data_IF_415543440242
#
_entry.id   IF_415543440242
#
_cell.length_a   1.000
_cell.length_b   1.000
_cell.length_c   1.000
_cell.angle_alpha   90.00
_cell.angle_beta   90.00
_cell.angle_gamma   90.00
#
_symmetry.space_group_name_H-M   'P 1'
#
loop_
_entity.id
_entity.type
_entity.pdbx_description
1 polymer ?
#
# COMPACT_ATOMS: atom_id res chain seq x y z
N UNK A 1 -37.25 49.73 -59.96
CA UNK A 1 -35.66 50.42 -60.16
C UNK A 1 -34.46 51.03 -59.32
N UNK A 2 -33.71 50.82 -58.60
CA UNK A 2 -33.16 51.45 -57.94
C UNK A 2 -33.52 50.51 -56.46
N UNK A 3 -32.44 50.00 -56.06
CA UNK A 3 -31.07 49.73 -55.41
C UNK A 3 -30.70 49.97 -53.90
N UNK A 4 -30.55 48.96 -53.27
CA UNK A 4 -30.07 49.36 -52.48
C UNK A 4 -28.92 48.31 -51.88
N UNK A 5 -27.34 47.89 -51.96
CA UNK A 5 -26.94 46.44 -51.67
C UNK A 5 -26.17 47.10 -50.64
N UNK A 6 -26.37 47.07 -49.35
CA UNK A 6 -25.53 47.35 -47.87
C UNK A 6 -24.54 45.89 -47.96
N UNK A 7 -23.40 45.96 -48.10
CA UNK A 7 -22.04 45.52 -47.35
C UNK A 7 -21.71 45.67 -46.22
N UNK A 8 -22.21 44.68 -45.12
CA UNK A 8 -21.51 44.44 -44.16
C UNK A 8 -19.75 43.99 -43.83
N UNK A 9 -18.96 45.17 -43.88
CA UNK A 9 -17.79 45.14 -43.72
C UNK A 9 -17.32 44.19 -42.85
N UNK A 10 -16.74 43.30 -42.59
CA UNK A 10 -15.84 42.31 -41.39
C UNK A 10 -14.79 43.01 -40.25
N UNK A 11 -14.45 43.32 -39.41
CA UNK A 11 -13.67 43.54 -38.68
C UNK A 11 -12.75 42.33 -37.94
N UNK A 12 -11.79 42.73 -38.54
CA UNK A 12 -10.24 41.64 -38.03
C UNK A 12 -10.07 42.57 -36.73
N UNK A 13 -10.20 41.36 -35.66
CA UNK A 13 -9.85 41.58 -34.07
C UNK A 13 -8.14 41.22 -34.25
N UNK A 14 -7.08 42.22 -33.89
CA UNK A 14 -5.88 41.18 -33.79
C UNK A 14 -5.84 40.02 -32.68
N UNK A 15 -5.58 38.97 -32.44
CA UNK A 15 -5.33 37.75 -31.95
C UNK A 15 -3.87 38.22 -31.55
N UNK A 16 -3.59 38.76 -30.59
CA UNK A 16 -2.41 38.90 -29.81
C UNK A 16 -2.30 37.54 -29.17
N UNK A 17 -1.30 36.20 -29.76
CA UNK A 17 -0.73 35.46 -29.42
C UNK A 17 0.01 35.68 -28.02
N UNK A 18 -0.39 35.71 -26.50
CA UNK A 18 0.69 35.99 -25.31
C UNK A 18 1.30 34.49 -25.39
N UNK A 19 2.72 34.08 -25.56
CA UNK A 19 3.15 32.95 -25.38
C UNK A 19 3.56 32.48 -23.69
N UNK A 20 2.34 31.73 -23.43
CA UNK A 20 2.66 30.90 -21.67
C UNK A 20 3.90 30.52 -21.83
N UNK A 21 4.56 31.07 -21.06
CA UNK A 21 6.05 30.15 -20.21
C UNK A 21 5.42 29.13 -19.54
N UNK A 22 5.76 27.94 -19.39
CA UNK A 22 5.18 27.02 -18.73
C UNK A 22 6.17 27.31 -17.17
N UNK A 23 5.23 27.89 -15.97
CA UNK A 23 5.81 27.76 -14.69
C UNK A 23 5.82 26.57 -14.51
N UNK A 24 6.50 25.44 -13.92
CA UNK A 24 6.84 24.72 -12.96
C UNK A 24 6.09 24.92 -11.48
N UNK A 25 4.89 24.84 -11.04
CA UNK A 25 4.45 25.01 -9.89
C UNK A 25 5.13 23.91 -9.41
N UNK A 26 6.72 23.78 -8.91
CA UNK A 26 6.43 22.75 -7.53
C UNK A 26 5.52 22.57 -6.60
N UNK A 27 4.73 21.67 -6.59
CA UNK A 27 3.89 21.33 -5.36
C UNK A 27 4.36 21.47 -4.13
N UNK A 28 5.40 22.58 -3.14
CA UNK A 28 5.48 22.36 -1.88
C UNK A 28 4.60 21.28 -1.38
N UNK A 29 5.49 20.29 -0.83
CA UNK A 29 4.53 19.35 0.34
C UNK A 29 3.89 20.23 2.06
N UNK A 30 3.45 19.96 2.19
CA UNK A 30 3.07 20.53 3.77
C UNK A 30 4.08 20.52 4.30
N UNK A 31 4.59 21.06 4.89
CA UNK A 31 5.83 20.95 5.38
C UNK A 31 6.10 20.37 7.02
N UNK A 32 6.86 19.71 7.41
CA UNK A 32 6.67 18.86 8.83
C UNK A 32 6.25 19.44 9.32
N UNK A 33 4.95 18.35 10.34
CA UNK A 33 4.64 18.86 11.43
C UNK A 33 5.62 19.82 12.12
N UNK A 34 5.38 20.92 13.14
CA UNK A 34 6.61 21.32 13.80
C UNK A 34 7.32 19.70 14.53
N UNK A 35 8.28 19.94 14.85
CA UNK A 35 9.26 19.49 15.71
C UNK A 35 9.24 19.87 17.12
N UNK A 36 7.63 19.23 17.75
CA UNK A 36 7.80 18.97 19.06
C UNK A 36 8.66 17.87 19.38
N UNK A 37 9.61 18.66 20.54
CA UNK A 37 10.50 17.80 21.14
C UNK A 37 9.87 16.41 21.60
N UNK A 38 9.34 15.43 21.78
CA UNK A 38 8.74 14.13 22.51
C UNK A 38 9.92 13.83 23.16
N UNK A 39 10.54 14.71 24.59
CA UNK A 39 11.29 13.78 25.10
C UNK A 39 10.35 12.36 25.80
N UNK A 40 11.21 11.81 25.25
CA UNK A 40 11.19 10.10 25.95
C UNK A 40 11.71 9.68 26.72
N UNK A 41 10.44 10.44 28.15
CA UNK A 41 10.77 10.22 29.58
C UNK A 41 9.47 8.32 28.83
N UNK A 42 10.43 7.47 29.93
CA UNK A 42 9.68 5.74 30.02
C UNK A 42 8.50 5.83 30.37
N UNK A 43 7.23 5.97 29.85
CA UNK A 43 5.77 5.78 30.15
C UNK A 43 6.15 4.03 30.41
N UNK A 44 6.13 3.64 31.82
CA UNK A 44 5.41 2.35 31.91
C UNK A 44 4.26 2.01 31.52
N UNK A 45 3.94 1.84 30.58
CA UNK A 45 2.76 1.63 30.06
C UNK A 45 2.39 0.29 30.31
N UNK A 46 1.36 -0.30 31.16
CA UNK A 46 1.11 -1.37 31.85
C UNK A 46 0.20 -2.12 30.71
N UNK A 47 0.55 -3.01 30.45
CA UNK A 47 -0.16 -4.17 29.74
C UNK A 47 -1.67 -4.18 29.63
N UNK A 48 -2.59 -3.85 29.12
CA UNK A 48 -4.49 -4.01 29.38
C UNK A 48 -4.23 -5.84 29.66
N UNK A 49 -4.58 -6.70 30.55
CA UNK A 49 -4.89 -7.74 30.45
C UNK A 49 -6.46 -7.77 29.18
N UNK A 50 -6.25 -9.12 28.49
CA UNK A 50 -7.07 -9.21 27.58
C UNK A 50 -8.65 -8.99 27.48
N UNK A 51 -8.88 -8.20 26.99
CA UNK A 51 -10.27 -7.85 26.37
C UNK A 51 -11.00 -9.38 25.57
N UNK A 52 -11.97 -10.43 26.42
CA UNK A 52 -12.51 -11.31 25.68
C UNK A 52 -13.30 -10.44 24.60
N UNK A 53 -13.38 -11.03 23.45
CA UNK A 53 -14.14 -10.51 22.54
C UNK A 53 -14.92 -11.87 22.21
N UNK A 54 -16.62 -11.40 22.80
CA UNK A 54 -17.32 -12.63 22.89
C UNK A 54 -17.50 -12.92 21.42
N UNK A 55 -17.93 -14.35 21.16
CA UNK A 55 -17.81 -15.17 19.85
C UNK A 55 -19.15 -14.61 19.03
N UNK A 56 -19.10 -14.38 17.89
CA UNK A 56 -19.90 -14.87 16.64
C UNK A 56 -19.37 -16.02 15.93
N UNK A 57 -19.54 -17.12 16.04
CA UNK A 57 -18.93 -18.41 15.08
C UNK A 57 -19.57 -18.88 14.16
N UNK A 58 -18.87 -19.20 13.00
CA UNK A 58 -18.86 -19.91 12.24
C UNK A 58 -18.35 -20.23 10.84
N UNK A 59 -17.17 -21.17 11.11
CA UNK A 59 -16.24 -21.86 10.17
C UNK A 59 -15.07 -22.31 11.04
N UNK A 60 -15.51 -24.02 10.69
CA UNK A 60 -14.43 -24.76 11.14
C UNK A 60 -13.22 -25.11 10.46
N UNK A 61 -12.04 -24.21 10.85
CA UNK A 61 -10.96 -24.67 9.82
C UNK A 61 -9.75 -25.40 10.80
N UNK A 62 -9.48 -27.14 10.84
CA UNK A 62 -9.10 -27.94 11.43
C UNK A 62 -8.18 -27.67 11.26
N UNK A 63 -7.15 -27.01 12.44
CA UNK A 63 -5.39 -27.38 12.28
C UNK A 63 -5.35 -28.80 12.82
N UNK A 64 -4.84 -29.59 12.10
CA UNK A 64 -4.17 -30.73 12.04
C UNK A 64 -2.84 -30.39 13.21
N UNK A 65 -2.61 -30.83 14.37
CA UNK A 65 -1.60 -30.77 15.30
C UNK A 65 -0.59 -32.29 14.81
N UNK A 66 -0.30 -32.65 14.56
CA UNK A 66 0.41 -34.18 14.92
C UNK A 66 1.58 -33.88 15.64
N UNK A 67 1.90 -34.51 16.94
CA UNK A 67 3.39 -34.19 17.43
C UNK A 67 3.86 -35.72 17.07
N UNK A 68 4.72 -35.14 16.57
CA UNK A 68 6.37 -36.10 16.97
C UNK A 68 7.12 -35.64 17.61
N UNK A 69 7.43 -36.92 18.14
CA UNK A 69 8.11 -37.20 19.65
C UNK A 69 10.08 -36.70 19.35
N UNK A 70 10.66 -36.21 20.36
CA UNK A 70 12.07 -35.80 20.03
C UNK A 70 13.27 -36.91 20.63
N UNK A 71 14.05 -37.07 19.51
CA UNK A 71 15.06 -38.16 19.87
C UNK A 71 15.75 -37.38 20.92
N UNK A 72 16.21 -38.57 21.92
CA UNK A 72 16.96 -38.81 23.23
C UNK A 72 18.72 -38.15 23.01
N UNK A 73 19.23 -38.00 23.83
CA UNK A 73 20.64 -37.10 23.59
C UNK A 73 21.60 -38.39 23.54
N UNK A 74 22.69 -38.05 22.47
CA UNK A 74 23.74 -39.20 22.79
C UNK A 74 24.94 -38.12 23.44
N UNK A 75 25.78 -38.71 24.40
CA UNK A 75 27.17 -38.25 24.43
C UNK A 75 27.81 -38.62 23.86
N UNK A 76 29.28 -38.27 23.98
CA UNK A 76 30.58 -38.25 23.59
C UNK A 76 31.25 -37.21 22.00
N UNK A 77 32.35 -37.12 22.30
CA UNK A 77 33.56 -37.12 22.84
C UNK A 77 34.34 -35.69 22.51
N UNK A 78 34.66 -35.17 23.29
CA UNK A 78 35.74 -34.11 23.25
C UNK A 78 37.37 -34.55 23.00
N UNK A 79 37.90 -33.93 21.74
CA UNK A 79 39.15 -34.34 21.01
C UNK A 79 39.38 -32.40 21.07
N UNK A 80 40.63 -31.86 21.87
CA UNK A 80 41.35 -31.37 21.86
C UNK A 80 42.54 -31.12 20.26
N UNK A 81 42.36 -30.33 19.62
CA UNK A 81 43.42 -29.77 18.74
C UNK A 81 43.99 -28.00 18.73
N UNK A 82 45.13 -28.21 19.47
CA UNK A 82 45.94 -27.11 18.90
C UNK A 82 45.57 -25.96 17.93
N UNK A 83 45.46 -24.53 19.18
CA UNK A 83 45.96 -23.57 18.91
C UNK A 83 47.13 -23.28 17.27
N UNK A 84 46.90 -23.11 16.28
CA UNK A 84 47.63 -22.47 15.32
C UNK A 84 47.11 -21.00 15.23
N UNK A 85 48.35 -20.13 15.41
CA UNK A 85 47.85 -18.38 14.63
C UNK A 85 47.98 -18.50 13.82
N UNK A 86 47.29 -18.53 12.92
CA UNK A 86 47.23 -17.84 11.18
C UNK A 86 46.42 -16.27 11.24
N UNK A 87 48.11 -15.23 10.90
CA UNK A 87 47.24 -13.81 10.84
C UNK A 87 47.03 -13.74 9.46
N UNK A 88 45.40 -13.57 9.86
CA UNK A 88 44.71 -13.68 7.93
C UNK A 88 44.75 -12.10 7.90
N UNK A 89 45.13 -11.17 6.80
CA UNK A 89 45.37 -9.53 6.44
C UNK A 89 43.52 -9.80 5.82
N UNK A 90 43.10 -9.08 6.27
CA UNK A 90 41.36 -8.80 5.92
C UNK A 90 41.77 -7.73 5.11
N UNK A 91 41.67 -8.15 3.56
CA UNK A 91 41.69 -6.91 2.51
C UNK A 91 40.21 -6.28 2.29
N UNK A 92 39.92 -5.15 2.96
CA UNK A 92 38.45 -4.63 2.85
C UNK A 92 38.13 -4.30 1.50
N UNK A 93 37.20 -5.60 0.40
CA UNK A 93 36.94 -5.18 -0.93
C UNK A 93 35.72 -4.04 -0.24
N UNK A 94 35.98 -3.17 -1.02
CA UNK A 94 34.91 -2.06 -0.98
C UNK A 94 34.21 -2.11 -1.89
N UNK A 95 33.05 -3.06 -1.98
CA UNK A 95 32.26 -3.30 -3.26
C UNK A 95 31.42 -1.89 -3.33
N UNK A 96 31.65 -1.11 -4.05
CA UNK A 96 31.11 -0.37 -4.83
C UNK A 96 29.66 -0.25 -5.37
N UNK A 97 28.67 -1.02 -4.69
CA UNK A 97 27.39 -0.40 -5.29
C UNK A 97 27.18 0.64 -5.95
N UNK A 98 27.01 0.54 -7.79
CA UNK A 98 26.34 1.66 -8.30
C UNK A 98 25.59 1.23 -8.35
N UNK A 99 24.74 2.51 -7.70
CA UNK A 99 23.88 3.34 -7.24
C UNK A 99 23.09 3.95 -8.51
N UNK A 100 22.88 2.70 -10.08
CA UNK A 100 22.21 3.07 -11.02
C UNK A 100 20.71 3.91 -10.61
N UNK A 101 20.75 5.21 -11.10
CA UNK A 101 19.80 6.18 -10.71
C UNK A 101 18.43 5.38 -12.13
N UNK A 102 17.56 4.66 -11.35
CA UNK A 102 17.13 4.49 -12.85
C UNK A 102 15.55 5.98 -12.54
N UNK A 103 15.91 6.63 -13.51
CA UNK A 103 14.65 7.81 -13.81
C UNK A 103 13.57 6.29 -14.39
N UNK A 104 12.45 6.65 -13.75
CA UNK A 104 11.39 5.88 -13.58
C UNK A 104 11.01 6.94 -15.46
N UNK A 105 11.44 5.52 -16.69
CA UNK A 105 10.89 6.84 -17.94
C UNK A 105 10.03 6.12 -18.41
N UNK A 106 9.37 4.74 -17.86
CA UNK A 106 8.00 4.35 -18.57
C UNK A 106 6.94 4.25 -17.70
N UNK A 107 5.96 4.29 -18.07
CA UNK A 107 4.71 4.15 -17.48
C UNK A 107 3.48 3.89 -17.83
N UNK A 108 2.47 3.36 -17.64
CA UNK A 108 1.17 2.74 -18.12
C UNK A 108 0.84 3.99 -19.25
N UNK A 109 0.84 5.08 -19.17
CA UNK A 109 0.71 6.09 -20.14
C UNK A 109 1.61 6.62 -21.45
N UNK A 110 2.28 5.16 -21.28
CA UNK A 110 2.91 5.09 -22.74
C UNK A 110 2.51 4.34 -23.75
N UNK A 111 1.53 3.40 -23.10
CA UNK A 111 0.50 2.50 -23.84
C UNK A 111 -0.26 3.68 -25.18
N UNK A 112 -0.84 2.69 -26.03
CA UNK A 112 -2.47 2.88 -26.85
C UNK A 112 -3.56 3.57 -26.48
N UNK A 113 -4.13 3.78 -26.59
CA UNK A 113 -5.93 3.98 -26.29
C UNK A 113 -6.02 5.85 -26.18
N UNK A 114 -7.15 5.86 -25.57
CA UNK A 114 -7.77 7.59 -25.47
C UNK A 114 -7.01 7.64 -24.05
N UNK A 115 -6.68 9.00 -24.45
CA UNK A 115 -5.87 9.81 -23.42
C UNK A 115 -7.09 10.81 -22.73
N UNK A 116 -7.40 10.99 -21.36
CA UNK A 116 -7.86 11.40 -20.76
C UNK A 116 -6.95 12.09 -19.78
N UNK A 117 -6.60 13.66 -19.80
CA UNK A 117 -6.02 14.20 -18.98
C UNK A 117 -7.17 15.05 -17.73
N UNK A 118 -7.02 14.55 -17.01
CA UNK A 118 -7.22 15.01 -15.74
C UNK A 118 -6.26 15.72 -14.86
N UNK A 119 -6.76 17.26 -14.30
CA UNK A 119 -6.67 18.36 -14.05
C UNK A 119 -7.17 18.97 -12.71
N UNK A 120 -6.24 19.64 -11.63
CA UNK A 120 -7.00 20.57 -11.21
C UNK A 120 -7.35 20.17 -9.67
N UNK A 121 -8.32 20.52 -9.26
CA UNK A 121 -8.92 19.84 -7.37
C UNK A 121 -9.96 19.70 -7.87
N UNK A 122 -10.49 18.43 -7.52
CA UNK A 122 -12.06 17.69 -7.38
C UNK A 122 -12.24 17.27 -6.05
N UNK A 123 -13.30 18.08 -5.47
CA UNK A 123 -13.81 18.03 -4.54
C UNK A 123 -15.04 16.84 -4.41
N UNK A 124 -15.66 16.94 -5.82
CA UNK A 124 -16.38 15.58 -6.24
C UNK A 124 -15.99 14.31 -6.50
N UNK A 125 -16.01 13.50 -6.62
CA UNK A 125 -15.78 12.16 -7.21
C UNK A 125 -15.62 11.91 -8.85
N UNK A 126 -14.77 11.65 -9.21
CA UNK A 126 -14.33 11.49 -10.87
C UNK A 126 -15.02 9.72 -11.17
N UNK A 127 -16.13 9.83 -11.28
CA UNK A 127 -16.81 8.53 -11.83
C UNK A 127 -17.17 8.47 -13.15
N UNK A 128 -16.43 7.63 -13.68
CA UNK A 128 -16.45 7.02 -15.24
C UNK A 128 -16.74 5.37 -14.83
N UNK A 129 -17.79 5.23 -15.68
CA UNK A 129 -18.45 3.75 -15.26
C UNK A 129 -18.35 3.23 -17.19
N UNK A 130 -17.96 3.61 -18.15
CA UNK A 130 -17.64 3.73 -19.20
C UNK A 130 -16.86 3.99 -19.96
N UNK A 131 -15.73 3.33 -19.33
CA UNK A 131 -13.90 3.84 -19.73
C UNK A 131 -14.08 2.89 -21.10
N UNK A 132 -13.39 3.43 -22.17
CA UNK A 132 -13.24 2.34 -22.96
C UNK A 132 -12.06 1.21 -23.04
N UNK A 133 -11.56 0.34 -23.67
CA UNK A 133 -10.60 -0.50 -23.75
C UNK A 133 -8.69 0.72 -23.72
N UNK A 134 -8.39 0.13 -23.17
CA UNK A 134 -6.79 1.14 -23.34
C UNK A 134 -7.08 2.59 -22.83
N UNK A 135 -7.99 3.29 -21.86
CA UNK A 135 -7.99 3.77 -21.69
C UNK A 135 -6.92 4.47 -20.52
N UNK A 136 -6.48 5.63 -20.81
CA UNK A 136 -5.18 6.29 -20.21
C UNK A 136 -5.61 7.67 -19.62
N UNK A 137 -5.90 7.63 -18.01
CA UNK A 137 -5.99 8.67 -17.36
C UNK A 137 -4.59 9.52 -16.79
N UNK A 138 -4.29 10.61 -17.45
CA UNK A 138 -3.01 11.06 -16.96
C UNK A 138 -3.59 12.38 -15.92
N UNK A 139 -3.35 11.82 -14.52
CA UNK A 139 -4.00 12.52 -13.72
C UNK A 139 -2.69 13.35 -12.74
N UNK A 140 -1.61 12.98 -13.22
CA UNK A 140 -0.31 13.95 -12.63
C UNK A 140 -0.65 15.55 -12.11
N UNK A 141 -1.60 16.03 -13.05
CA UNK A 141 -1.77 17.26 -12.62
C UNK A 141 -3.12 17.65 -11.60
N UNK A 142 -3.92 16.12 -11.44
CA UNK A 142 -4.89 16.30 -10.58
C UNK A 142 -4.50 16.11 -8.99
N UNK A 143 -5.89 16.61 -8.04
CA UNK A 143 -6.01 16.57 -6.89
C UNK A 143 -7.08 16.02 -6.41
N UNK A 144 -7.45 15.01 -5.66
CA UNK A 144 -8.57 14.64 -5.55
C UNK A 144 -8.78 14.68 -3.86
N UNK A 145 -10.07 15.19 -3.25
CA UNK A 145 -9.95 15.10 -2.08
C UNK A 145 -11.25 14.11 -1.73
N UNK A 146 -11.03 13.26 -1.36
CA UNK A 146 -12.20 12.19 -0.75
C UNK A 146 -12.62 13.16 0.80
N UNK A 147 -13.84 12.78 1.14
CA UNK A 147 -14.50 13.21 2.32
C UNK A 147 -15.72 13.04 2.35
N UNK A 148 -16.67 12.60 4.19
CA UNK A 148 -17.78 12.17 4.73
C UNK A 148 -18.56 12.11 2.74
N UNK A 149 -18.28 13.44 2.39
CA UNK A 149 -19.60 13.19 1.31
C UNK A 149 -19.03 13.00 -0.31
N UNK A 150 -17.82 12.82 -0.62
CA UNK A 150 -17.26 11.99 -1.44
C UNK A 150 -16.27 10.80 -1.08
N UNK A 151 -17.09 9.84 -0.98
CA UNK A 151 -16.30 8.47 -0.66
C UNK A 151 -15.35 7.74 -1.65
N UNK A 152 -15.51 8.10 -2.76
CA UNK A 152 -14.86 7.42 -4.15
C UNK A 152 -14.44 8.38 -5.25
N UNK A 153 -13.44 8.85 -4.30
CA UNK A 153 -12.87 9.90 -5.68
C UNK A 153 -12.77 9.79 -6.70
N UNK A 154 -12.04 8.32 -6.78
CA UNK A 154 -12.21 7.81 -8.18
C UNK A 154 -12.76 6.55 -8.61
N UNK A 155 -13.66 6.47 -9.23
CA UNK A 155 -14.10 5.14 -9.27
C UNK A 155 -14.58 5.31 -10.85
N UNK A 156 -14.25 4.07 -11.06
CA UNK A 156 -14.16 3.40 -12.84
C UNK A 156 -14.02 2.26 -12.78
N UNK A 157 -15.18 2.94 -14.13
CA UNK A 157 -15.43 1.01 -15.01
C UNK A 157 -15.77 1.11 -15.94
N UNK A 158 -16.17 -0.37 -16.90
CA UNK A 158 -15.81 0.09 -18.37
C UNK A 158 -15.03 -1.33 -19.00
N UNK A 159 -14.17 -0.95 -20.46
CA UNK A 159 -13.10 -1.66 -20.73
C UNK A 159 -12.16 -2.06 -19.72
N UNK A 160 -10.95 -3.11 -20.46
CA UNK A 160 -10.14 -3.64 -20.22
C UNK A 160 -8.48 -2.26 -20.16
N UNK A 161 -7.46 -2.99 -19.49
CA UNK A 161 -6.50 -2.71 -19.94
C UNK A 161 -6.38 -1.04 -19.33
N UNK A 162 -7.11 -0.12 -18.28
CA UNK A 162 -6.97 0.95 -17.77
C UNK A 162 -5.74 1.25 -17.30
N UNK A 163 -5.19 2.83 -17.52
CA UNK A 163 -3.78 3.01 -16.94
C UNK A 163 -4.72 4.38 -15.99
N UNK A 164 -4.02 4.54 -14.58
CA UNK A 164 -4.24 5.41 -13.84
C UNK A 164 -2.67 5.84 -13.40
N UNK A 165 -2.45 7.13 -14.10
CA UNK A 165 -0.93 7.36 -13.85
C UNK A 165 -0.96 8.97 -12.81
N UNK A 166 -0.06 8.78 -11.70
CA UNK A 166 0.03 10.01 -11.07
C UNK A 166 -1.42 10.41 -10.09
N UNK A 167 -1.28 11.77 -9.63
CA UNK A 167 -2.23 12.59 -9.05
C UNK A 167 -2.37 12.08 -7.17
N UNK A 168 -2.98 13.06 -6.70
CA UNK A 168 -3.31 13.16 -5.08
C UNK A 168 -4.23 12.97 -4.87
N UNK A 169 -4.63 11.94 -4.34
CA UNK A 169 -5.70 11.51 -3.45
C UNK A 169 -5.98 12.07 -1.87
N UNK A 170 -6.15 13.14 -1.22
CA UNK A 170 -5.61 13.73 -0.42
C UNK A 170 -7.09 13.81 0.63
N UNK A 171 -7.17 12.71 1.66
CA UNK A 171 -8.44 12.63 2.70
C UNK A 171 -8.61 14.09 3.29
N UNK A 172 -9.99 14.55 3.15
CA UNK A 172 -10.32 15.81 4.15
C UNK A 172 -10.96 15.52 5.39
N UNK A 173 -10.74 13.97 6.02
CA UNK A 173 -11.76 13.28 6.93
C UNK A 173 -10.58 13.80 8.53
N UNK A 174 -11.34 14.34 9.32
CA UNK A 174 -10.64 14.01 10.62
C UNK A 174 -10.08 13.03 11.17
N UNK A 175 -8.82 13.24 11.74
CA UNK A 175 -7.76 12.60 12.26
C UNK A 175 -8.15 12.06 13.47
N UNK A 176 -8.98 12.99 14.22
CA UNK A 176 -9.64 12.17 15.66
C UNK A 176 -10.59 10.90 15.51
N UNK A 177 -11.49 10.73 14.12
CA UNK A 177 -11.98 9.49 13.78
C UNK A 177 -11.74 8.04 14.27
N UNK A 178 -12.21 7.81 14.85
CA UNK A 178 -11.91 6.59 15.32
C UNK A 178 -11.80 5.39 13.61
N UNK A 179 -11.18 4.06 14.11
CA UNK A 179 -11.00 3.11 13.31
C UNK A 179 -12.64 2.94 12.81
N UNK A 180 -13.72 2.63 13.75
CA UNK A 180 -15.24 1.96 13.46
C UNK A 180 -15.73 2.96 12.37
N UNK A 181 -15.75 4.51 13.41
CA UNK A 181 -16.42 5.80 12.60
C UNK A 181 -16.10 5.79 10.45
N UNK A 182 -14.64 5.48 10.44
CA UNK A 182 -14.14 5.34 9.11
C UNK A 182 -14.46 4.19 8.36
N UNK A 183 -14.47 2.57 8.90
CA UNK A 183 -14.78 1.63 8.37
C UNK A 183 -16.47 2.25 8.07
N UNK A 184 -16.95 2.38 8.67
CA UNK A 184 -18.73 2.74 8.77
C UNK A 184 -18.76 3.97 7.42
N UNK A 185 -18.04 4.39 6.94
CA UNK A 185 -17.97 5.37 5.66
C UNK A 185 -17.75 4.67 4.30
N UNK A 186 -17.23 3.05 4.38
CA UNK A 186 -16.99 2.62 3.18
C UNK A 186 -16.66 3.18 2.05
N UNK A 187 -15.15 3.86 2.10
CA UNK A 187 -14.97 4.50 0.87
C UNK A 187 -13.67 3.80 0.42
N UNK A 188 -13.16 4.42 -0.64
CA UNK A 188 -12.11 3.52 -1.28
C UNK A 188 -11.14 4.76 -2.02
N UNK A 189 -9.62 5.47 -1.85
CA UNK A 189 -9.41 6.93 -2.71
C UNK A 189 -9.68 6.12 -4.45
N UNK A 190 -9.40 5.28 -4.85
CA UNK A 190 -9.13 4.66 -6.05
C UNK A 190 -9.85 3.26 -5.80
N UNK A 191 -10.83 3.53 -6.51
CA UNK A 191 -11.91 1.68 -7.12
C UNK A 191 -11.90 1.49 -8.65
N UNK A 192 -12.01 0.68 -8.72
CA UNK A 192 -12.00 0.12 -10.08
C UNK A 192 -12.44 -1.60 -10.83
N UNK A 193 -13.55 -1.37 -11.50
CA UNK A 193 -14.45 -2.84 -12.13
C UNK A 193 -13.79 -3.29 -13.54
N UNK A 194 -12.46 -2.30 -13.90
CA UNK A 194 -12.19 -2.83 -14.68
C UNK A 194 -10.86 -3.57 -14.77
N UNK A 195 -10.97 -4.75 -15.58
CA UNK A 195 -9.77 -5.86 -15.63
C UNK A 195 -8.45 -5.28 -16.22
N UNK A 196 -7.53 -5.74 -16.28
CA UNK A 196 -6.61 -5.34 -16.31
C UNK A 196 -5.54 -4.30 -15.91
N UNK A 197 -6.23 -3.26 -14.81
CA UNK A 197 -6.45 -1.74 -14.38
C UNK A 197 -4.83 -1.63 -14.26
N UNK A 198 -4.24 -0.75 -14.53
CA UNK A 198 -2.62 -0.23 -13.68
C UNK A 198 -3.16 1.05 -12.71
N UNK A 199 -2.35 0.75 -11.41
CA UNK A 199 -2.55 2.02 -11.33
C UNK A 199 -1.08 2.36 -10.79
N UNK A 200 -0.45 3.76 -11.27
CA UNK A 200 0.64 3.86 -11.17
C UNK A 200 1.11 5.38 -10.77
N UNK A 201 2.33 5.69 -9.38
CA UNK A 201 2.81 6.27 -9.11
C UNK A 201 1.92 7.50 -8.73
N UNK A 202 0.71 6.96 -7.88
CA UNK A 202 -0.21 7.56 -7.36
C UNK A 202 -0.04 8.21 -5.63
N UNK A 203 -0.48 9.38 -5.23
CA UNK A 203 -0.04 9.60 -3.87
C UNK A 203 -1.17 9.50 -3.33
N UNK A 204 -1.75 8.96 -2.03
CA UNK A 204 -2.64 7.95 -1.50
C UNK A 204 -2.66 8.80 -0.10
N UNK A 205 -3.10 9.84 1.09
CA UNK A 205 -3.27 10.15 2.28
C UNK A 205 -4.84 10.02 2.96
N UNK A 206 -4.31 9.69 4.26
CA UNK A 206 -5.89 9.82 4.97
C UNK A 206 -7.26 9.78 4.78
N UNK A 207 -7.35 8.18 3.92
CA UNK A 207 -8.81 7.37 3.33
C UNK A 207 -8.97 6.08 4.19
N UNK A 208 -10.14 5.66 4.19
CA UNK A 208 -10.09 4.34 4.86
C UNK A 208 -9.41 3.66 3.94
N UNK A 209 -9.64 2.84 2.87
CA UNK A 209 -9.28 1.87 2.47
C UNK A 209 -7.97 3.00 0.82
N UNK A 210 -7.41 2.22 0.72
CA UNK A 210 -6.61 3.12 -0.42
C UNK A 210 -6.91 2.78 -1.97
N UNK A 211 -6.66 1.65 -2.79
CA UNK A 211 -6.85 0.90 -3.73
C UNK A 211 -8.04 -0.28 -3.38
N UNK A 212 -8.87 -0.11 -4.02
CA UNK A 212 -10.07 -1.13 -4.28
C UNK A 212 -10.31 -1.95 -5.46
N UNK A 213 -9.44 -2.87 -5.92
CA UNK A 213 -9.42 -3.89 -7.18
C UNK A 213 -11.09 -4.33 -6.66
N UNK A 214 -12.21 -4.38 -8.30
CA UNK A 214 -13.12 -5.59 -8.13
C UNK A 214 -12.80 -6.75 -9.04
N UNK A 215 -12.01 -6.46 -10.33
CA UNK A 215 -11.86 -6.94 -10.85
C UNK A 215 -10.23 -7.13 -11.13
N UNK A 216 -9.76 -7.95 -12.08
CA UNK A 216 -8.57 -8.48 -12.10
C UNK A 216 -8.35 -9.10 -13.44
N UNK A 217 -7.15 -9.47 -13.77
CA UNK A 217 -5.74 -8.95 -12.80
C UNK A 217 -5.90 -7.26 -12.83
N UNK A 218 -4.74 -6.46 -11.95
CA UNK A 218 -4.24 -5.65 -11.54
C UNK A 218 -2.73 -5.12 -11.23
N UNK A 219 -2.76 -4.01 -11.46
CA UNK A 219 -1.00 -3.55 -11.25
C UNK A 219 -1.47 -2.66 -10.33
N UNK A 220 -0.17 -2.31 -9.34
CA UNK A 220 -0.16 -1.23 -8.74
C UNK A 220 1.20 -0.99 -8.34
N UNK A 221 1.85 -0.07 -9.22
CA UNK A 221 3.26 0.44 -9.25
C UNK A 221 3.84 1.98 -8.86
N UNK A 222 4.61 1.67 -7.22
CA UNK A 222 5.32 3.24 -7.78
C UNK A 222 4.22 4.00 -6.47
N UNK A 223 3.21 3.14 -6.11
CA UNK A 223 2.20 4.07 -5.21
C UNK A 223 2.78 4.25 -3.84
N UNK A 224 2.45 5.71 -3.49
CA UNK A 224 2.83 6.06 -2.04
C UNK A 224 1.45 6.38 -1.47
N UNK A 225 1.13 5.41 -0.29
CA UNK A 225 -0.01 5.40 0.70
C UNK A 225 0.71 5.60 1.90
N UNK A 226 -0.13 6.76 2.65
CA UNK A 226 -0.14 7.27 4.06
C UNK A 226 -1.08 7.07 4.88
N UNK A 227 -1.30 6.92 6.11
CA UNK A 227 -2.31 7.11 7.30
C UNK A 227 -3.62 6.32 6.47
N UNK A 228 -3.85 5.20 5.61
CA UNK A 228 -4.88 4.33 5.38
C UNK A 228 -5.35 3.82 6.74
N UNK A 229 -6.61 4.55 7.07
CA UNK A 229 -7.43 3.82 8.18
C UNK A 229 -7.95 2.46 8.08
N UNK A 230 -7.93 1.76 7.09
CA UNK A 230 -8.48 0.41 6.70
C UNK A 230 -7.48 -0.25 5.97
N UNK A 231 -7.38 -0.76 4.95
CA UNK A 231 -7.01 -1.91 3.76
C UNK A 231 -6.51 -0.59 3.06
N UNK A 232 -5.05 -0.96 2.88
CA UNK A 232 -3.99 -0.14 2.10
C UNK A 232 -4.39 -1.05 0.54
N UNK A 233 -4.51 -2.04 0.62
CA UNK A 233 -5.05 -2.54 -0.74
C UNK A 233 -6.62 -3.44 -0.14
N UNK A 234 -7.64 -3.31 -0.74
CA UNK A 234 -8.85 -3.77 -0.21
C UNK A 234 -8.74 -4.76 -1.25
N UNK A 235 -8.70 -6.07 -1.52
CA UNK A 235 -8.68 -7.06 -2.67
C UNK A 235 -9.09 -7.93 -2.13
N UNK A 236 -10.42 -7.38 -1.52
CA UNK A 236 -11.53 -8.62 -1.12
C UNK A 236 -12.52 -9.16 -2.37
N UNK A 237 -12.61 -8.77 -3.86
CA UNK A 237 -12.55 -9.48 -4.37
C UNK A 237 -11.68 -10.70 -5.36
N UNK A 238 -10.74 -11.08 -4.54
CA UNK A 238 -10.03 -12.02 -4.27
C UNK A 238 -9.17 -12.42 -6.02
N UNK A 239 -8.36 -10.69 -6.33
CA UNK A 239 -8.53 -10.78 -7.69
C UNK A 239 -6.37 -11.25 -8.20
N UNK A 240 -6.47 -11.56 -9.32
CA UNK A 240 -4.78 -11.78 -9.06
C UNK A 240 -3.94 -10.39 -9.61
N UNK A 241 -2.97 -10.50 -9.31
CA UNK A 241 -2.43 -8.57 -9.42
C UNK A 241 -0.87 -9.06 -9.51
N UNK A 242 -0.60 -7.67 -9.41
CA UNK A 242 0.87 -7.40 -8.89
C UNK A 242 1.12 -5.93 -7.97
N UNK A 243 1.90 -5.71 -7.15
CA UNK A 243 1.94 -4.72 -6.58
C UNK A 243 3.51 -4.41 -6.39
N UNK A 244 3.72 -3.34 -6.93
CA UNK A 244 5.30 -3.72 -7.03
C UNK A 244 6.20 -2.30 -7.03
N UNK A 245 7.24 -1.87 -6.55
CA UNK A 245 8.13 -0.92 -5.93
C UNK A 245 6.95 0.49 -5.55
N UNK A 246 6.26 0.20 -4.63
CA UNK A 246 5.23 0.42 -4.13
C UNK A 246 5.64 0.91 -2.29
N UNK A 247 5.23 2.27 -2.07
CA UNK A 247 5.45 2.69 -0.46
C UNK A 247 4.04 2.71 0.41
N UNK A 248 3.94 1.63 0.98
CA UNK A 248 2.81 1.49 2.02
C UNK A 248 2.84 1.89 3.56
N UNK A 249 3.19 3.25 3.40
CA UNK A 249 3.72 3.79 4.85
C UNK A 249 2.71 4.46 5.80
N UNK A 250 2.30 3.58 6.46
CA UNK A 250 1.05 3.44 7.50
C UNK A 250 -0.29 2.95 7.32
N UNK A 251 -0.87 1.66 7.05
CA UNK A 251 -1.62 0.64 6.93
C UNK A 251 -2.35 0.65 8.41
N UNK A 252 -3.42 0.65 8.44
CA UNK A 252 -3.84 -0.31 9.55
C UNK A 252 -4.11 -1.56 9.49
N UNK A 253 -4.32 -1.50 8.29
CA UNK A 253 -4.06 -3.24 7.30
C UNK A 253 -3.58 -3.13 6.03
N UNK A 254 -2.70 -3.90 5.57
CA UNK A 254 -1.96 -4.07 4.46
C UNK A 254 -2.61 -4.46 3.15
N UNK A 255 -2.69 -5.61 3.11
CA UNK A 255 -3.96 -6.10 2.24
C UNK A 255 -4.68 -7.22 2.35
N UNK A 256 -5.79 -6.77 2.22
CA UNK A 256 -7.01 -7.73 2.55
C UNK A 256 -7.31 -8.48 1.40
N UNK A 257 -7.67 -9.78 1.35
CA UNK A 257 -8.79 -10.66 0.77
C UNK A 257 -9.45 -11.85 1.16
N UNK A 258 -10.55 -10.71 2.16
CA UNK A 258 -11.27 -11.41 2.86
C UNK A 258 -13.04 -11.14 2.22
N UNK A 259 -13.67 -11.87 1.21
CA UNK A 259 -14.82 -11.28 0.63
C UNK A 259 -16.02 -11.43 1.76
N UNK A 260 -16.77 -10.61 1.29
CA UNK A 260 -17.74 -10.53 2.08
C UNK A 260 -18.95 -11.81 1.97
N UNK A 261 -19.90 -11.93 2.67
CA UNK A 261 -20.67 -13.43 2.26
C UNK A 261 -21.51 -12.93 0.75
N UNK A 262 -21.64 -11.56 0.25
CA UNK A 262 -22.34 -11.38 -0.75
C UNK A 262 -21.63 -11.44 -2.33
N UNK A 263 -20.21 -10.87 -1.58
CA UNK A 263 -18.73 -11.23 -2.69
C UNK A 263 -18.82 -12.60 -3.03
N UNK A 264 -18.87 -13.44 -2.06
CA UNK A 264 -18.77 -14.90 -2.18
C UNK A 264 -20.14 -15.46 -2.94
N UNK A 265 -21.32 -14.98 -2.58
CA UNK A 265 -22.14 -15.26 -3.37
C UNK A 265 -22.47 -14.84 -4.85
N UNK A 266 -21.57 -14.21 -5.03
CA UNK A 266 -21.31 -13.73 -6.61
C UNK A 266 -20.33 -14.52 -7.48
N UNK A 267 -19.93 -15.33 -6.64
CA UNK A 267 -19.07 -16.23 -7.37
C UNK A 267 -17.24 -15.77 -7.25
N UNK A 268 -17.01 -14.90 -6.57
CA UNK A 268 -15.63 -14.63 -6.55
C UNK A 268 -14.76 -15.40 -6.15
N UNK A 269 -13.75 -16.01 -6.41
CA UNK A 269 -13.08 -17.37 -5.93
C UNK A 269 -11.21 -17.30 -6.87
N UNK A 270 -10.62 -16.44 -5.62
CA UNK A 270 -8.96 -16.42 -6.03
C UNK A 270 -8.16 -17.37 -6.24
N UNK A 271 -8.81 -18.95 -5.71
CA UNK A 271 -8.22 -20.14 -5.44
C UNK A 271 -7.14 -20.18 -6.88
N UNK A 272 -5.94 -20.39 -7.16
CA UNK A 272 -5.28 -20.94 -7.68
C UNK A 272 -4.89 -19.64 -9.21
N UNK A 273 -5.45 -18.80 -8.30
CA UNK A 273 -4.75 -17.12 -9.07
C UNK A 273 -3.55 -17.02 -8.19
N UNK A 274 -2.90 -15.31 -8.73
CA UNK A 274 -2.25 -15.07 -7.44
C UNK A 274 -1.90 -13.92 -7.71
N UNK A 275 -1.74 -13.44 -6.10
CA UNK A 275 -1.28 -11.96 -5.84
C UNK A 275 0.46 -12.06 -5.78
N UNK A 276 0.69 -11.03 -6.67
CA UNK A 276 2.75 -10.76 -6.35
C UNK A 276 2.64 -9.73 -5.77
N UNK A 277 3.72 -9.35 -4.50
CA UNK A 277 4.04 -8.55 -4.37
C UNK A 277 5.59 -8.65 -3.98
N UNK A 278 6.12 -7.04 -4.84
CA UNK A 278 7.55 -7.29 -5.07
C UNK A 278 8.16 -5.99 -4.87
N UNK A 279 9.64 -5.67 -4.34
CA UNK A 279 10.13 -4.78 -4.06
C UNK A 279 9.45 -3.54 -3.78
N UNK A 280 8.49 -3.68 -2.35
CA UNK A 280 7.47 -2.89 -1.72
C UNK A 280 7.98 -2.95 -0.25
N UNK A 281 7.55 -1.86 0.14
CA UNK A 281 8.14 -1.05 1.63
C UNK A 281 6.39 -1.24 1.93
N UNK A 282 6.08 -2.15 3.44
CA UNK A 282 4.59 -2.25 3.62
C UNK A 282 4.74 -1.62 5.15
N UNK A 283 4.29 -0.94 5.60
CA UNK A 283 4.11 -0.67 7.05
C UNK A 283 3.08 -0.90 8.06
N UNK A 284 3.07 -1.36 8.55
CA UNK A 284 1.59 -1.35 9.71
C UNK A 284 1.45 -0.22 10.50
N UNK A 285 1.21 1.37 10.64
CA UNK A 285 0.79 1.85 11.79
C UNK A 285 -0.17 2.26 12.34
N UNK A 286 0.27 1.75 13.85
CA UNK A 286 -0.67 1.75 14.98
C UNK A 286 -1.26 3.48 14.96
N UNK A 287 -2.63 3.17 14.77
CA UNK A 287 -3.04 4.39 14.57
C UNK A 287 -4.56 4.92 15.90
N UNK A 288 -4.46 6.00 16.16
CA UNK A 288 -5.45 6.29 17.12
C UNK A 288 -7.35 5.87 17.08
N UNK A 289 -8.01 5.76 18.14
CA UNK A 289 -9.22 5.05 18.11
C UNK A 289 -9.29 3.62 17.48
N UNK A 290 -8.32 2.50 17.56
CA UNK A 290 -8.48 1.60 16.91
C UNK A 290 -9.84 0.94 17.28
N UNK A 291 -10.13 -0.49 16.30
CA UNK A 291 -11.28 -1.64 16.33
C UNK A 291 -11.73 -1.18 17.71
N UNK A 292 -12.99 -1.00 17.91
CA UNK A 292 -13.43 -1.50 19.58
C UNK A 292 -12.57 -0.58 20.62
N UNK A 293 -11.92 0.24 20.47
CA UNK A 293 -10.93 1.21 21.34
C UNK A 293 -11.21 2.06 22.01
N UNK A 294 -10.57 2.52 22.89
CA UNK A 294 -10.97 4.08 22.86
C UNK A 294 -10.12 4.54 21.84
N UNK A 295 -10.49 6.09 21.87
CA UNK A 295 -9.82 7.48 21.60
C UNK A 295 -8.37 7.75 21.24
N UNK A 296 -8.10 7.09 22.27
CA UNK A 296 -6.99 7.36 22.88
C UNK A 296 -5.74 6.28 22.70
N UNK A 297 -6.34 4.70 22.59
CA UNK A 297 -5.84 3.84 22.81
C UNK A 297 -5.35 4.11 21.08
N UNK A 298 -4.17 3.44 20.49
CA UNK A 298 -3.38 2.84 19.72
C UNK A 298 -3.55 1.62 18.99
N UNK A 299 -4.01 1.37 17.93
CA UNK A 299 -3.98 0.00 17.07
C UNK A 299 -3.97 0.08 15.89
N UNK A 300 -3.69 -1.18 15.64
CA UNK A 300 -3.58 -1.72 13.97
C UNK A 300 -4.17 -2.82 13.74
N UNK A 301 -4.42 -3.17 12.35
CA UNK A 301 -4.72 -4.94 12.10
C UNK A 301 -3.64 -5.60 11.49
N UNK A 302 -3.26 -5.96 10.31
CA UNK A 302 -2.57 -7.15 9.98
C UNK A 302 -1.66 -6.92 8.85
N UNK A 303 -0.67 -7.35 8.38
CA UNK A 303 -0.39 -7.54 6.75
C UNK A 303 -1.24 -8.06 5.94
N UNK A 304 -1.84 -9.28 6.09
CA UNK A 304 -2.72 -9.82 5.18
C UNK A 304 -3.92 -10.36 6.05
N UNK A 305 -4.87 -10.12 5.80
CA UNK A 305 -6.42 -10.16 6.41
C UNK A 305 -7.11 -11.19 5.22
N UNK A 306 -6.48 -12.30 5.62
CA UNK A 306 -6.75 -13.04 4.19
C UNK A 306 -7.91 -14.30 4.80
N UNK A 307 -8.43 -14.56 3.49
CA UNK A 307 -9.45 -15.90 3.74
C UNK A 307 -9.29 -17.73 2.78
N UNK A 308 -9.93 -18.27 2.99
CA UNK A 308 -9.55 -19.52 2.32
C UNK A 308 -10.08 -19.62 1.03
N UNK A 309 -10.98 -18.66 0.55
CA UNK A 309 -10.66 -18.23 -1.11
C UNK A 309 -9.82 -17.08 -1.83
N UNK A 310 -9.16 -17.01 -1.09
CA UNK A 310 -8.15 -16.03 -1.27
C UNK A 310 -7.11 -16.57 -2.35
N UNK A 311 -6.11 -15.80 -3.10
CA UNK A 311 -5.11 -15.92 -4.10
C UNK A 311 -4.16 -16.93 -3.47
N UNK A 312 -3.65 -17.28 -4.44
CA UNK A 312 -2.04 -17.70 -3.81
C UNK A 312 -1.18 -16.10 -3.67
N UNK A 313 -0.06 -16.82 -3.03
CA UNK A 313 0.56 -15.48 -2.38
C UNK A 313 2.47 -15.34 -3.03
N UNK A 314 2.64 -14.72 -3.69
CA UNK A 314 4.22 -14.61 -3.46
C UNK A 314 4.75 -13.15 -3.45
N UNK A 315 5.87 -13.67 -2.55
CA UNK A 315 6.48 -12.10 -2.06
C UNK A 315 7.98 -12.14 -1.87
N UNK A 316 8.19 -10.81 -2.80
CA UNK A 316 9.96 -11.01 -3.29
C UNK A 316 10.36 -9.54 -3.22
N UNK A 317 11.85 -9.64 -2.27
CA UNK A 317 12.40 -8.32 -1.73
C UNK A 317 11.54 -7.16 -1.05
N UNK A 318 10.67 -7.43 -0.78
CA UNK A 318 10.24 -6.78 0.48
C UNK A 318 10.56 -6.20 1.81
N UNK A 319 10.12 -5.42 2.27
CA UNK A 319 10.31 -4.68 4.00
C UNK A 319 9.20 -4.19 4.04
N UNK A 320 9.18 -5.35 5.55
CA UNK A 320 7.62 -4.88 6.09
C UNK A 320 8.27 -4.61 7.37
N UNK A 321 7.43 -3.65 7.65
CA UNK A 321 7.66 -3.05 9.26
C UNK A 321 6.47 -3.10 10.18
N UNK A 322 6.31 -3.90 11.43
CA UNK A 322 5.16 -3.38 12.29
C UNK A 322 6.05 -3.14 13.82
N UNK A 323 5.58 -1.93 14.61
CA UNK A 323 5.25 -1.06 16.15
C UNK A 323 5.14 -2.13 16.93
N UNK A 324 3.67 -3.18 16.68
CA UNK A 324 3.28 -3.79 18.09
C UNK A 324 2.57 -4.77 17.47
N UNK A 325 2.05 -5.70 18.56
CA UNK A 325 1.10 -6.52 17.84
C UNK A 325 -0.14 -6.18 17.50
N UNK A 326 -0.33 -6.94 16.66
CA UNK A 326 -1.76 -6.53 16.21
C UNK A 326 -3.36 -6.70 17.02
N UNK A 327 -4.34 -5.82 16.97
CA UNK A 327 -5.12 -6.51 17.98
C UNK A 327 -5.75 -7.11 17.67
N UNK A 328 -5.68 -7.85 16.38
CA UNK A 328 -6.34 -9.23 15.97
C UNK A 328 -5.47 -10.17 16.46
N UNK A 329 -4.53 -10.68 17.44
CA UNK A 329 -3.20 -11.19 17.77
C UNK A 329 -2.12 -11.01 17.21
N UNK A 330 -0.98 -11.93 18.31
CA UNK A 330 0.12 -12.23 17.53
C UNK A 330 0.40 -13.21 16.76
N UNK A 331 -0.60 -14.22 16.51
CA UNK A 331 -0.61 -15.76 15.56
C UNK A 331 -1.15 -15.21 14.36
N UNK A 332 -1.67 -14.03 14.31
CA UNK A 332 -2.55 -13.32 12.82
C UNK A 332 -1.28 -12.37 12.02
N UNK A 333 -0.32 -12.20 12.46
CA UNK A 333 0.59 -11.50 12.05
C UNK A 333 1.29 -12.05 11.00
N UNK A 334 1.33 -13.27 11.04
CA UNK A 334 2.12 -14.32 10.41
C UNK A 334 1.53 -14.02 8.27
N UNK A 335 2.63 -15.02 7.48
CA UNK A 335 2.26 -15.01 6.04
C UNK A 335 1.14 -16.04 6.03
N UNK A 336 0.07 -15.52 5.08
CA UNK A 336 -0.70 -17.03 4.22
C UNK A 336 -0.15 -18.08 4.09
N UNK A 337 -1.17 -19.15 4.81
CA UNK A 337 -0.95 -20.64 3.98
C UNK A 337 -0.70 -20.67 2.69
N UNK A 338 -1.08 -20.27 1.80
CA UNK A 338 -1.22 -20.02 0.33
C UNK A 338 0.29 -19.02 -0.39
N UNK A 339 1.10 -18.96 0.71
CA UNK A 339 2.40 -18.74 -0.05
C UNK A 339 2.59 -19.66 -0.75
N UNK A 340 3.24 -19.46 -2.34
CA UNK A 340 3.65 -20.63 -3.27
C UNK A 340 5.34 -20.30 -3.16
N UNK A 341 5.61 -18.97 -3.05
CA UNK A 341 7.08 -18.42 -3.41
C UNK A 341 7.50 -17.06 -2.87
N UNK A 342 8.46 -17.20 -2.31
CA UNK A 342 9.09 -16.21 -2.00
C UNK A 342 10.30 -15.81 -1.27
N UNK A 343 11.24 -14.80 -1.82
CA UNK A 343 12.77 -14.29 -1.62
C UNK A 343 12.77 -12.61 -0.89
N UNK A 344 14.39 -12.98 0.24
CA UNK A 344 14.77 -11.62 0.34
C UNK A 344 14.07 -11.13 0.82
N UNK A 345 12.36 -11.11 1.51
CA UNK A 345 11.84 -10.14 2.82
C UNK A 345 12.61 -10.31 3.94
N UNK A 346 12.71 -8.61 4.61
CA UNK A 346 12.66 -8.18 5.66
C UNK A 346 11.68 -7.92 6.61
N UNK A 347 11.73 -8.70 7.76
CA UNK A 347 10.53 -7.95 8.59
C UNK A 347 11.58 -7.15 10.18
N UNK A 348 10.71 -5.77 9.90
CA UNK A 348 11.71 -4.55 10.67
C UNK A 348 10.48 -5.06 12.24
N UNK A 349 11.11 -5.35 12.88
CA UNK A 349 9.61 -5.79 14.13
C UNK A 349 10.09 -4.73 15.52
N UNK A 350 9.40 -3.74 15.48
CA UNK A 350 9.60 -2.71 16.63
C UNK A 350 9.05 -2.77 18.01
N UNK A 351 7.97 -3.95 18.14
CA UNK A 351 7.55 -4.26 19.14
C UNK A 351 8.17 -5.17 20.37
N UNK A 352 7.55 -5.27 21.27
CA UNK A 352 8.71 -5.79 22.61
C UNK A 352 8.95 -7.22 21.88
N UNK A 353 9.63 -7.40 22.33
CA UNK A 353 9.78 -9.05 22.55
C UNK A 353 9.95 -9.82 20.87
N UNK A 354 10.49 -11.22 20.45
CA UNK A 354 10.25 -11.99 19.56
C UNK A 354 9.08 -11.34 18.65
N UNK A 355 9.52 -11.32 16.94
CA UNK A 355 8.24 -11.10 15.90
C UNK A 355 7.42 -12.43 16.53
N UNK A 356 6.21 -12.15 16.79
CA UNK A 356 4.75 -13.15 17.73
C UNK A 356 4.45 -14.09 16.40
N UNK A 357 4.40 -14.11 15.32
CA UNK A 357 4.36 -15.54 14.20
C UNK A 357 5.14 -16.06 13.78
N UNK A 358 5.23 -17.05 12.74
CA UNK A 358 6.23 -17.71 12.36
C UNK A 358 6.54 -17.00 10.92
N UNK A 359 7.90 -16.82 10.32
CA UNK A 359 7.74 -16.45 9.37
C UNK A 359 8.55 -17.37 8.45
N UNK A 360 8.31 -17.94 7.20
CA UNK A 360 9.16 -18.49 5.88
C UNK A 360 10.62 -18.36 6.16
N UNK A 361 11.62 -18.96 5.69
CA UNK A 361 12.49 -19.01 5.75
C UNK A 361 13.33 -17.88 4.70
N UNK A 362 12.69 -17.27 3.99
CA UNK A 362 13.17 -16.11 3.28
C UNK A 362 12.58 -14.56 3.80
N UNK A 363 12.29 -14.92 5.19
CA UNK A 363 12.06 -13.45 5.41
C UNK A 363 13.31 -13.49 6.70
N UNK A 364 14.30 -12.20 6.58
CA UNK A 364 14.79 -12.05 8.01
C UNK A 364 14.51 -10.94 8.99
N UNK A 365 14.27 -11.44 10.17
CA UNK A 365 13.60 -10.14 11.39
C UNK A 365 15.14 -9.66 12.00
N UNK A 366 14.72 -8.64 11.44
CA UNK A 366 15.81 -7.02 12.80
C UNK A 366 14.60 -6.41 13.59
N UNK A 367 15.15 -6.02 14.71
CA UNK A 367 15.03 -4.63 15.43
C UNK A 367 15.47 -3.36 15.18
N UNK A 368 16.37 -3.64 14.43
CA UNK A 368 16.92 -2.16 13.21
C UNK A 368 16.22 -1.11 12.73
N UNK A 369 15.59 -0.19 13.03
CA UNK A 369 14.82 0.82 12.61
C UNK A 369 15.48 0.91 11.43
N UNK A 370 16.93 1.56 11.01
CA UNK A 370 17.36 2.40 10.22
C UNK A 370 17.01 1.53 8.77
N UNK A 371 17.11 0.21 8.79
CA UNK A 371 16.46 -0.78 8.02
C UNK A 371 15.23 -0.05 7.05
N UNK A 372 13.93 0.09 7.77
CA UNK A 372 12.77 0.97 6.91
C UNK A 372 13.45 2.34 6.89
N UNK A 373 14.23 3.16 7.63
CA UNK A 373 14.22 4.33 7.10
C UNK A 373 15.15 4.23 5.92
N UNK A 374 16.33 3.74 6.02
CA UNK A 374 17.03 3.59 4.68
C UNK A 374 16.25 3.27 3.13
N UNK A 375 15.67 2.02 3.53
CA UNK A 375 14.82 1.68 2.71
C UNK A 375 13.39 2.46 1.93
N UNK A 376 12.76 3.35 2.61
CA UNK A 376 12.19 4.44 2.87
C UNK A 376 12.69 5.54 1.93
N UNK A 377 14.06 6.44 2.40
CA UNK A 377 14.77 7.28 2.04
C UNK A 377 15.46 6.91 0.78
N UNK A 378 15.43 5.43 0.17
CA UNK A 378 16.31 5.33 -1.04
C UNK A 378 15.15 5.19 -2.08
N UNK A 379 13.66 4.66 -1.61
CA UNK A 379 12.85 4.34 -2.73
C UNK A 379 12.17 5.79 -2.72
N UNK A 380 12.21 6.95 -1.91
CA UNK A 380 11.66 8.02 -2.59
C UNK A 380 12.80 9.17 -3.33
N UNK A 381 14.03 9.00 -3.16
CA UNK A 381 15.10 9.25 -3.96
C UNK A 381 15.02 8.70 -5.50
N UNK A 382 14.42 7.29 -5.63
CA UNK A 382 14.79 6.49 -7.09
C UNK A 382 12.99 7.38 -7.53
N UNK A 383 12.25 7.64 -6.72
CA UNK A 383 11.03 8.24 -7.37
C UNK A 383 11.13 9.12 -7.71
N UNK A 384 12.06 10.26 -7.37
CA UNK A 384 12.40 11.80 -7.30
C UNK A 384 11.41 12.73 -6.05
N UNK A 385 11.41 11.97 -5.62
CA UNK A 385 10.57 12.35 -3.89
C UNK A 385 11.75 12.64 -3.31
N UNK A 386 11.13 13.85 -2.20
CA UNK A 386 11.58 14.32 -0.91
C UNK A 386 11.50 13.62 0.49
N UNK A 387 12.34 13.28 1.14
CA UNK A 387 11.60 12.37 2.18
C UNK A 387 11.04 13.59 3.47
#
# INVERSE_FOLDING_TARGET
>A
MSGDRKSRRTWALPVVLLSAVPMLVAATPPGPPSTGQWLSTPAAVRAVRGAKSNRGGNGRGRWSTNPTKPPKPTTTTSSTSSSTTSTTTSTTTTTTSTTTSTTLTSTCLDGSGPLIPLTGTWSTSYDNRSLLDGTRLDARQATFLPSPTNLYPVNLGGGAGICVAGGAVLGQFDRTLSWDDMHTLNNAAIRFEDPDTHVEYVRIDNVTDGIRPVAGPFTVRGAWLTYVRDDCVENDHVQPGLIDDSLLDGCYVAISERPSTAIIASGYDGRGQLLTVENSLIRLQPMPGPRGGLATDLGNGVFFKWSDLATNLELDNNVFMAEQVSQDGGDTMGIPSSLVACSNNIMVWLGDGPYPAPLPPCFTVTKDRSVWDAAVASWLARHGLTP
#
